data_IF_864892412759
#
_entry.id   IF_864892412759
#
_cell.length_a   1.000
_cell.length_b   1.000
_cell.length_c   1.000
_cell.angle_alpha   90.00
_cell.angle_beta   90.00
_cell.angle_gamma   90.00
#
_symmetry.space_group_name_H-M   'P 1'
#
loop_
_entity.id
_entity.type
_entity.pdbx_description
1 polymer ?
#
# COMPACT_ATOMS: atom_id res chain seq x y z
N UNK A 1 17.90 6.40 10.36
CA UNK A 1 17.16 7.29 10.62
C UNK A 1 16.59 6.79 12.16
N UNK A 2 16.09 7.31 13.09
CA UNK A 2 14.87 6.81 14.26
C UNK A 2 13.89 6.42 13.66
N UNK A 3 12.97 5.72 14.39
CA UNK A 3 11.55 5.64 14.04
C UNK A 3 10.75 6.31 15.25
N UNK A 4 9.83 7.63 14.43
CA UNK A 4 9.19 8.77 15.19
C UNK A 4 7.56 8.68 14.27
N UNK A 5 6.91 8.39 15.57
CA UNK A 5 5.34 8.04 15.06
C UNK A 5 5.01 9.45 14.23
N UNK A 6 5.39 11.10 14.62
CA UNK A 6 4.73 12.43 14.13
C UNK A 6 5.17 12.46 13.08
N UNK A 7 5.73 11.56 12.24
CA UNK A 7 6.45 11.72 11.13
C UNK A 7 5.88 11.06 10.05
N UNK A 8 4.72 10.29 10.25
CA UNK A 8 3.77 10.02 9.59
C UNK A 8 3.48 10.78 8.38
N UNK A 9 2.86 11.40 8.27
CA UNK A 9 2.50 12.45 7.22
C UNK A 9 3.36 13.03 6.29
N UNK A 10 4.77 13.12 6.78
CA UNK A 10 6.05 13.21 5.93
C UNK A 10 6.11 11.75 5.41
N UNK A 11 6.70 10.43 5.74
CA UNK A 11 6.84 9.85 5.44
C UNK A 11 5.65 8.97 4.37
N UNK A 12 4.38 8.90 4.52
CA UNK A 12 3.20 8.84 3.52
C UNK A 12 3.40 9.97 2.30
N UNK A 13 3.98 10.70 2.29
CA UNK A 13 4.09 12.13 1.42
C UNK A 13 4.88 11.22 -0.01
N UNK A 14 6.38 11.34 1.29
CA UNK A 14 7.26 11.39 0.12
C UNK A 14 7.14 10.20 -0.64
N UNK A 15 6.87 8.57 0.21
CA UNK A 15 6.45 7.51 0.02
C UNK A 15 5.45 7.47 -1.14
N UNK A 16 4.07 7.82 -1.55
CA UNK A 16 3.24 7.82 -2.27
C UNK A 16 3.26 8.48 -3.30
N UNK A 17 4.55 10.14 -3.49
CA UNK A 17 5.43 10.80 -4.76
C UNK A 17 6.49 9.61 -5.41
N UNK A 18 7.34 9.39 -4.79
CA UNK A 18 8.28 8.11 -5.45
C UNK A 18 7.19 6.65 -5.37
N UNK A 19 6.44 6.12 -5.44
CA UNK A 19 5.36 5.29 -6.26
C UNK A 19 4.68 5.97 -7.63
N UNK A 20 4.37 6.94 -7.28
CA UNK A 20 3.63 7.68 -8.23
C UNK A 20 4.44 8.00 -9.70
N UNK A 21 5.69 8.44 -8.88
CA UNK A 21 6.85 8.91 -10.10
C UNK A 21 7.41 6.98 -10.64
N UNK A 22 7.25 6.17 -10.40
CA UNK A 22 7.86 4.96 -10.24
C UNK A 22 9.38 4.18 -11.28
N UNK A 23 10.09 5.35 -10.72
CA UNK A 23 11.41 5.58 -11.10
C UNK A 23 12.65 5.00 -10.20
N UNK A 24 12.84 3.81 -10.38
CA UNK A 24 13.97 3.27 -9.28
C UNK A 24 13.20 2.96 -7.98
N UNK A 25 12.20 2.50 -8.02
CA UNK A 25 11.10 2.89 -7.23
C UNK A 25 11.92 1.87 -5.78
N UNK A 26 12.17 0.76 -5.83
CA UNK A 26 12.61 -0.28 -4.69
C UNK A 26 13.74 0.76 -3.67
N UNK A 27 14.52 1.51 -4.95
CA UNK A 27 15.79 1.54 -4.42
C UNK A 27 15.36 2.79 -3.14
N UNK A 28 14.46 4.15 -3.57
CA UNK A 28 14.05 4.99 -3.47
C UNK A 28 13.42 4.67 -1.90
N UNK A 29 12.22 3.98 -2.19
CA UNK A 29 11.54 3.80 -1.29
C UNK A 29 12.22 3.08 0.38
N UNK A 30 13.23 1.99 -0.07
CA UNK A 30 14.42 1.57 0.61
C UNK A 30 14.97 2.72 1.79
N UNK A 31 15.21 3.86 0.55
CA UNK A 31 16.06 4.75 1.11
C UNK A 31 15.15 5.63 2.41
N UNK A 32 14.02 6.12 1.70
CA UNK A 32 13.03 6.84 2.50
C UNK A 32 12.07 6.19 3.39
N UNK A 33 12.37 4.51 3.71
CA UNK A 33 11.73 3.58 5.16
C UNK A 33 13.19 4.21 5.88
N UNK A 34 14.37 4.02 5.50
CA UNK A 34 15.36 3.94 6.32
C UNK A 34 15.65 5.26 6.84
N UNK A 35 15.32 6.77 5.90
CA UNK A 35 15.62 7.85 6.74
C UNK A 35 14.81 7.70 8.08
N UNK A 36 13.15 7.23 8.01
CA UNK A 36 12.32 6.80 8.99
C UNK A 36 12.33 6.24 10.10
N UNK A 37 13.87 5.85 10.04
CA UNK A 37 13.85 4.45 10.75
C UNK A 37 13.44 2.90 11.06
N UNK A 38 12.31 2.51 9.70
CA UNK A 38 11.95 1.75 9.40
C UNK A 38 12.89 0.60 8.39
N UNK A 39 12.51 -0.65 8.77
CA UNK A 39 13.80 -1.32 8.07
C UNK A 39 12.62 -2.41 6.88
N UNK A 40 13.44 -2.15 5.88
CA UNK A 40 12.79 -2.86 4.90
C UNK A 40 13.41 -4.17 4.11
N UNK A 41 12.89 -5.16 3.63
CA UNK A 41 13.52 -5.74 2.54
C UNK A 41 12.15 -6.66 2.01
N UNK A 42 12.55 -7.09 0.66
CA UNK A 42 11.66 -7.77 -0.61
C UNK A 42 12.50 -9.14 -0.24
N UNK A 43 11.59 -9.65 -0.49
CA UNK A 43 11.77 -11.14 -0.27
C UNK A 43 11.58 -12.11 -1.65
N UNK A 44 12.06 -13.03 -2.15
CA UNK A 44 11.58 -13.51 -3.62
C UNK A 44 10.03 -14.68 -2.94
N UNK A 45 9.03 -14.90 -3.74
CA UNK A 45 8.07 -15.69 -3.20
C UNK A 45 8.22 -16.63 -3.28
N UNK A 46 7.77 -17.29 -1.83
CA UNK A 46 8.11 -18.82 -1.05
C UNK A 46 6.71 -19.82 -1.64
N UNK A 47 6.50 -20.86 -2.86
CA UNK A 47 5.62 -21.17 -2.94
C UNK A 47 4.73 -21.63 -2.01
N UNK A 48 3.14 -21.15 -2.46
CA UNK A 48 2.39 -21.37 -1.44
C UNK A 48 1.83 -20.03 -0.47
N UNK A 49 3.00 -19.47 -0.27
CA UNK A 49 2.80 -18.40 0.55
C UNK A 49 1.74 -17.62 0.23
N UNK A 50 0.72 -16.94 1.35
CA UNK A 50 -0.43 -16.50 0.50
C UNK A 50 -0.28 -14.77 0.94
N UNK A 51 0.69 -14.29 1.44
CA UNK A 51 1.20 -13.26 2.02
C UNK A 51 2.00 -12.41 1.15
N UNK A 52 1.57 -11.16 0.56
CA UNK A 52 1.95 -10.13 0.16
C UNK A 52 2.82 -9.54 0.77
N UNK A 53 2.73 -8.86 2.22
CA UNK A 53 3.28 -8.50 2.99
C UNK A 53 3.37 -8.78 4.57
N UNK A 54 4.26 -8.33 5.07
CA UNK A 54 4.50 -8.44 6.71
C UNK A 54 5.10 -7.63 7.91
N UNK A 55 4.57 -6.93 8.33
CA UNK A 55 5.21 -5.94 9.60
C UNK A 55 5.00 -6.41 10.92
N UNK A 56 5.96 -6.28 11.77
CA UNK A 56 6.10 -6.14 13.01
C UNK A 56 7.62 -5.21 13.93
N UNK A 57 7.36 -5.04 15.02
CA UNK A 57 8.23 -4.29 15.99
C UNK A 57 9.27 -5.31 16.43
N UNK A 58 10.90 -4.97 15.83
CA UNK A 58 11.71 -5.73 16.98
C UNK A 58 12.38 -4.32 17.60
N UNK A 59 12.34 -4.59 18.95
CA UNK A 59 13.30 -2.98 20.02
C UNK A 59 12.89 -2.21 19.59
N UNK A 60 11.43 -1.76 19.28
CA UNK A 60 11.32 -0.10 19.25
C UNK A 60 11.25 -0.15 17.80
N UNK A 61 12.02 -0.76 17.04
CA UNK A 61 12.09 -0.53 15.41
C UNK A 61 11.36 -1.39 14.57
N UNK A 62 10.49 -0.47 13.65
CA UNK A 62 9.40 -1.49 12.68
C UNK A 62 10.15 -1.86 11.50
N UNK A 63 9.53 -3.18 10.88
CA UNK A 63 10.54 -3.96 9.88
C UNK A 63 9.10 -4.33 9.14
N UNK A 64 9.22 -3.78 7.38
CA UNK A 64 8.73 -4.18 6.71
C UNK A 64 9.18 -5.60 5.50
N UNK A 65 8.59 -6.27 5.64
CA UNK A 65 8.87 -7.44 4.58
C UNK A 65 8.16 -7.58 3.36
N UNK A 66 8.10 -7.25 1.99
CA UNK A 66 7.26 -7.30 1.00
C UNK A 66 8.11 -8.74 0.37
N UNK A 67 6.94 -9.56 -0.25
CA UNK A 67 7.25 -10.60 -1.07
C UNK A 67 6.75 -10.42 -2.79
N UNK A 68 7.76 -10.47 -3.16
CA UNK A 68 7.45 -10.34 -4.61
C UNK A 68 6.77 -11.03 -5.52
N UNK A 69 5.76 -10.88 -5.58
CA UNK A 69 4.82 -11.55 -5.87
C UNK A 69 4.27 -11.04 -7.04
N UNK A 70 4.00 -10.00 -7.82
CA UNK A 70 3.90 -9.12 -8.88
C UNK A 70 4.67 -8.13 -9.37
N UNK A 71 5.74 -8.10 -10.57
CA UNK A 71 6.54 -6.73 -10.64
C UNK A 71 5.55 -5.82 -11.09
N UNK A 72 4.38 -5.40 -10.31
CA UNK A 72 3.25 -4.36 -11.05
C UNK A 72 3.44 -3.50 -9.91
N UNK A 73 3.32 -2.13 -10.09
CA UNK A 73 3.62 -1.01 -9.05
C UNK A 73 2.25 -1.12 -8.20
N UNK A 74 0.97 -1.02 -8.82
CA UNK A 74 -0.51 -1.11 -8.21
C UNK A 74 -0.33 -2.01 -6.51
N UNK A 75 0.03 -3.66 -7.19
CA UNK A 75 0.39 -4.16 -6.37
C UNK A 75 1.14 -4.03 -4.85
N UNK A 76 2.69 -3.73 -5.44
CA UNK A 76 3.49 -3.28 -4.96
C UNK A 76 3.39 -1.91 -3.87
N UNK A 77 2.71 -0.50 -4.48
CA UNK A 77 2.20 0.25 -3.66
C UNK A 77 1.19 0.22 -2.63
N UNK A 78 -0.01 -0.80 -2.78
CA UNK A 78 -0.64 -0.67 -2.00
C UNK A 78 -0.04 -1.87 -0.99
N UNK A 79 0.35 -3.36 -1.18
CA UNK A 79 0.88 -3.91 -0.30
C UNK A 79 2.03 -2.92 0.77
N UNK A 80 2.53 -2.24 0.36
CA UNK A 80 4.01 -1.32 1.10
C UNK A 80 2.79 -0.16 2.15
N UNK A 81 2.03 0.19 1.20
CA UNK A 81 1.24 1.42 2.22
C UNK A 81 0.28 0.22 3.07
N UNK A 82 -0.31 -0.50 2.38
CA UNK A 82 -1.17 -1.71 3.88
C UNK A 82 0.15 -2.12 4.99
N UNK A 83 1.08 -2.35 5.02
CA UNK A 83 1.92 -2.26 6.22
C UNK A 83 2.35 -1.15 6.78
N UNK A 84 2.30 0.16 6.51
CA UNK A 84 2.43 1.12 6.22
C UNK A 84 1.15 1.33 7.73
N UNK A 85 0.00 1.27 7.04
CA UNK A 85 -1.63 1.32 7.91
C UNK A 85 -0.74 0.75 9.18
N UNK A 86 -0.40 -1.39 9.16
CA UNK A 86 -0.47 -1.91 10.42
C UNK A 86 0.46 -1.17 11.41
N UNK A 87 1.64 -0.52 10.91
CA UNK A 87 2.59 0.03 11.95
C UNK A 87 2.15 1.13 12.60
N UNK A 88 1.52 1.83 12.15
CA UNK A 88 0.89 3.58 12.67
C UNK A 88 -0.79 3.33 13.56
N UNK A 89 -1.45 2.51 12.41
CA UNK A 89 -2.34 2.24 13.45
C UNK A 89 -2.68 0.87 14.75
N UNK A 90 -2.06 0.06 14.03
CA UNK A 90 -2.53 -1.15 15.41
C UNK A 90 -1.64 -1.57 16.06
N UNK A 91 -0.39 -1.50 15.74
CA UNK A 91 1.20 -1.41 16.24
C UNK A 91 1.30 -0.10 17.79
N UNK A 92 0.13 0.11 18.44
CA UNK A 92 0.48 1.29 19.18
C UNK A 92 1.90 0.76 20.23
N UNK A 93 2.01 -0.12 20.85
CA UNK A 93 2.90 -0.80 21.57
C UNK A 93 3.60 -1.76 21.36
N UNK A 94 5.36 -1.86 21.15
CA UNK A 94 6.25 -3.04 20.83
C UNK A 94 6.23 -3.79 21.54
N UNK A 95 5.35 -3.92 22.76
CA UNK A 95 5.49 -5.08 23.58
C UNK A 95 4.15 -6.04 22.82
N UNK A 96 3.54 -5.68 22.21
CA UNK A 96 2.52 -6.89 21.51
C UNK A 96 3.40 -7.58 20.14
N UNK A 97 4.08 -8.03 20.26
CA UNK A 97 4.80 -9.58 19.73
C UNK A 97 3.83 -10.43 19.91
N UNK A 98 3.59 -11.43 18.70
CA UNK A 98 3.12 -12.33 18.70
C UNK A 98 1.54 -12.91 18.57
N UNK A 99 0.59 -12.81 17.91
CA UNK A 99 -0.61 -13.81 17.74
C UNK A 99 -0.53 -14.75 18.57
N UNK A 100 -1.55 -15.10 19.38
CA UNK A 100 -2.15 -16.16 19.62
C UNK A 100 -3.70 -16.25 19.21
N UNK A 101 -4.32 -16.76 18.49
CA UNK A 101 -5.72 -16.71 17.95
C UNK A 101 -6.18 -17.25 18.88
N UNK A 102 -6.85 -16.39 19.80
CA UNK A 102 -8.35 -16.45 20.22
C UNK A 102 -9.47 -16.09 18.93
N UNK A 103 -10.70 -17.05 19.06
CA UNK A 103 -11.72 -16.51 18.70
C UNK A 103 -12.01 -14.90 18.44
N UNK A 104 -12.44 -14.41 19.56
CA UNK A 104 -12.10 -12.77 19.24
C UNK A 104 -11.26 -12.09 18.90
N UNK A 105 -9.87 -12.50 18.76
CA UNK A 105 -8.90 -11.96 18.03
C UNK A 105 -9.06 -11.95 16.86
N UNK A 106 -9.93 -13.25 15.98
CA UNK A 106 -9.89 -13.01 14.56
C UNK A 106 -11.40 -11.53 14.39
N UNK A 107 -12.04 -11.61 14.81
CA UNK A 107 -12.52 -10.20 14.02
C UNK A 107 -12.00 -8.85 14.09
N UNK A 108 -11.30 -9.05 15.17
CA UNK A 108 -10.19 -7.57 15.49
C UNK A 108 -9.52 -7.57 14.33
N UNK A 109 -8.30 -8.89 14.26
CA UNK A 109 -7.65 -8.93 13.00
C UNK A 109 -8.66 -8.52 11.69
N UNK A 110 -9.87 -9.17 11.55
CA UNK A 110 -10.43 -8.53 9.92
C UNK A 110 -11.02 -6.80 9.91
N UNK A 111 -11.09 -6.51 11.17
CA UNK A 111 -11.34 -5.15 11.52
C UNK A 111 -9.87 -4.23 11.18
N UNK A 112 -8.47 -4.63 11.92
CA UNK A 112 -7.11 -4.47 11.08
C UNK A 112 -6.91 -4.53 10.16
N UNK A 113 -7.22 -5.51 9.50
CA UNK A 113 -6.94 -5.41 7.79
C UNK A 113 -7.66 -4.96 7.05
N UNK A 114 -9.22 -4.67 7.53
CA UNK A 114 -9.78 -3.66 6.51
C UNK A 114 -9.14 -2.43 6.38
N UNK A 115 -9.30 -1.67 7.97
CA UNK A 115 -8.78 -0.47 8.09
C UNK A 115 -7.26 -0.24 7.56
N UNK A 116 -6.29 -1.45 7.75
CA UNK A 116 -5.17 -1.16 7.23
C UNK A 116 -5.39 -1.41 5.28
N UNK A 117 -6.34 -1.62 4.87
CA UNK A 117 -6.57 -1.41 3.41
C UNK A 117 -6.92 -0.22 3.16
N UNK A 118 -7.78 0.58 3.86
CA UNK A 118 -8.60 1.89 3.94
C UNK A 118 -7.33 3.54 4.14
N UNK A 119 -6.51 2.64 4.88
CA UNK A 119 -5.35 3.29 4.84
C UNK A 119 -4.53 3.32 3.71
N UNK A 120 -4.11 2.13 3.17
CA UNK A 120 -3.24 2.26 1.95
C UNK A 120 -4.32 3.02 0.78
N UNK A 121 -5.17 2.94 0.45
CA UNK A 121 -5.92 3.23 -0.58
C UNK A 121 -5.33 4.73 -0.14
N UNK A 122 -6.05 5.59 0.69
CA UNK A 122 -5.93 6.70 1.07
C UNK A 122 -4.54 7.36 1.17
N UNK A 123 -3.87 6.40 1.41
CA UNK A 123 -2.60 7.03 1.33
C UNK A 123 -1.61 6.96 -0.06
N UNK A 124 -2.45 6.54 -0.85
CA UNK A 124 -2.15 6.74 -2.18
C UNK A 124 -2.79 7.25 -3.08
N UNK A 125 -4.24 7.58 -3.05
CA UNK A 125 -4.87 8.36 -3.55
C UNK A 125 -5.97 9.19 -2.57
N UNK A 126 -5.22 10.24 -2.14
CA UNK A 126 -6.02 10.53 -1.30
C UNK A 126 -7.64 10.85 -1.15
N UNK A 127 -8.81 10.53 -0.58
CA UNK A 127 -10.03 10.43 0.05
C UNK A 127 -10.80 11.80 -1.22
N UNK A 128 -10.27 12.86 -0.87
CA UNK A 128 -10.37 13.88 -1.19
C UNK A 128 -10.62 14.19 -2.83
N UNK A 129 -9.08 13.62 -3.08
CA UNK A 129 -8.91 13.86 -4.72
C UNK A 129 -9.59 12.53 -5.47
N UNK A 130 -10.11 11.28 -4.58
CA UNK A 130 -10.92 10.28 -4.93
C UNK A 130 -12.33 10.79 -5.69
N UNK A 131 -13.32 11.77 -4.53
CA UNK A 131 -14.26 12.23 -4.79
C UNK A 131 -14.23 12.74 -6.22
N UNK A 132 -13.44 13.54 -6.17
CA UNK A 132 -13.36 14.50 -7.69
C UNK A 132 -13.58 13.36 -8.79
N UNK A 133 -12.58 12.01 -8.93
CA UNK A 133 -12.81 10.66 -9.63
C UNK A 133 -13.61 10.66 -10.58
N UNK A 134 -13.46 10.31 -11.97
CA UNK A 134 -14.45 10.74 -12.71
C UNK A 134 -15.66 9.44 -12.55
N UNK A 135 -16.64 9.35 -12.48
CA UNK A 135 -18.30 8.89 -11.93
C UNK A 135 -18.57 7.90 -13.54
N UNK A 136 -17.77 6.91 -13.85
CA UNK A 136 -18.27 6.35 -15.22
C UNK A 136 -19.07 5.01 -14.73
N UNK A 137 -20.08 5.00 -15.38
CA UNK A 137 -21.05 3.69 -15.75
C UNK A 137 -20.38 2.63 -16.95
N UNK A 138 -18.99 2.47 -17.25
CA UNK A 138 -19.19 2.06 -18.72
C UNK A 138 -18.54 0.63 -18.53
N UNK A 139 -18.31 0.11 -19.68
CA UNK A 139 -17.19 -0.85 -19.73
C UNK A 139 -15.98 -0.89 -19.34
N UNK A 140 -15.08 -2.26 -18.90
CA UNK A 140 -14.10 -1.60 -18.71
C UNK A 140 -12.77 -0.89 -19.39
N UNK A 141 -12.97 -0.92 -21.08
CA UNK A 141 -12.21 -0.66 -21.78
C UNK A 141 -12.41 0.99 -21.68
N UNK A 142 -13.49 1.25 -21.50
CA UNK A 142 -13.70 3.12 -21.25
C UNK A 142 -13.45 3.50 -19.99
N UNK A 143 -13.79 2.72 -18.83
CA UNK A 143 -13.23 2.78 -17.78
C UNK A 143 -11.37 3.31 -17.86
N UNK A 144 -10.44 2.44 -18.18
CA UNK A 144 -9.47 1.77 -18.30
C UNK A 144 -8.94 3.81 -18.78
N UNK A 145 -9.87 3.95 -20.12
CA UNK A 145 -8.95 5.29 -21.10
C UNK A 145 -9.38 6.61 -19.63
N UNK A 146 -10.64 6.56 -19.28
CA UNK A 146 -10.72 8.23 -18.72
C UNK A 146 -10.06 8.06 -17.16
N UNK A 147 -10.11 6.90 -16.81
CA UNK A 147 -9.20 7.13 -15.35
C UNK A 147 -7.66 7.01 -15.70
N UNK A 148 -7.28 6.36 -16.82
CA UNK A 148 -5.73 7.17 -17.75
C UNK A 148 -5.70 8.44 -18.07
N UNK A 149 -6.87 9.18 -18.19
CA UNK A 149 -6.28 10.90 -18.55
C UNK A 149 -6.46 11.08 -17.47
N UNK A 150 -7.36 10.97 -16.32
CA UNK A 150 -7.74 11.35 -14.88
C UNK A 150 -6.12 11.40 -14.59
N UNK A 151 -5.98 10.15 -14.35
CA UNK A 151 -4.25 10.05 -13.73
C UNK A 151 -3.59 11.35 -14.05
N UNK A 152 -3.36 10.79 -15.72
CA UNK A 152 -2.13 12.12 -15.90
C UNK A 152 -2.60 13.57 -15.91
N UNK A 153 -3.72 14.17 -16.07
CA UNK A 153 -4.07 15.60 -15.49
C UNK A 153 -3.44 15.91 -13.54
N UNK A 154 -4.16 14.58 -13.40
CA UNK A 154 -3.16 14.68 -11.67
C UNK A 154 -1.84 14.41 -11.09
N UNK A 155 -1.61 14.03 -12.37
CA UNK A 155 0.22 13.85 -12.35
C UNK A 155 0.63 11.89 -11.79
N UNK A 156 -0.44 11.53 -11.66
CA UNK A 156 -0.89 10.41 -10.64
C UNK A 156 -0.30 8.96 -11.63
N UNK A 157 0.01 8.32 -11.13
CA UNK A 157 0.82 7.32 -11.96
C UNK A 157 -1.17 6.45 -12.43
N UNK A 158 -1.46 5.71 -13.79
CA UNK A 158 -2.46 5.32 -14.39
C UNK A 158 -2.81 4.12 -13.65
N UNK A 159 -1.68 2.92 -13.29
CA UNK A 159 -1.90 1.93 -13.23
C UNK A 159 -2.22 1.48 -11.35
N UNK A 160 -1.86 2.73 -10.10
CA UNK A 160 -1.76 2.83 -9.09
C UNK A 160 -3.86 3.53 -9.42
N UNK A 161 -4.32 4.08 -9.93
CA UNK A 161 -5.26 4.40 -9.79
C UNK A 161 -5.76 3.42 -10.66
N UNK A 162 -5.75 2.69 -11.49
CA UNK A 162 -6.73 1.41 -11.84
C UNK A 162 -6.61 0.41 -10.72
N UNK A 163 -5.64 0.23 -10.00
CA UNK A 163 -5.18 -0.70 -9.09
C UNK A 163 -6.30 -0.27 -7.84
N UNK A 164 -6.46 1.25 -7.71
CA UNK A 164 -7.55 1.84 -6.58
C UNK A 164 -9.42 1.55 -7.61
N UNK A 165 -9.18 1.55 -8.33
CA UNK A 165 -10.94 1.22 -8.73
C UNK A 165 -10.90 -0.23 -8.68
N UNK A 166 -10.14 -1.43 -8.61
CA UNK A 166 -9.95 -2.89 -8.89
C UNK A 166 -10.42 -3.33 -7.23
N UNK A 167 -9.90 -2.48 -6.39
CA UNK A 167 -10.23 -2.26 -4.85
C UNK A 167 -11.50 -1.93 -3.99
N UNK A 168 -12.27 -0.61 -5.27
CA UNK A 168 -13.66 -0.46 -4.51
C UNK A 168 -14.56 -1.09 -5.26
N UNK A 169 -14.34 -1.53 -6.71
CA UNK A 169 -15.38 -2.17 -7.29
C UNK A 169 -15.26 -3.83 -7.51
N UNK A 170 -14.18 -4.61 -6.95
CA UNK A 170 -13.86 -5.96 -7.42
C UNK A 170 -13.95 -5.97 -8.99
N UNK A 171 -13.38 -5.82 -9.99
CA UNK A 171 -13.22 -5.04 -11.26
C UNK A 171 -11.69 -6.10 -11.54
N UNK A 172 -11.91 -6.61 -11.94
CA UNK A 172 -10.02 -7.64 -12.00
C UNK A 172 -10.08 -7.45 -13.60
N UNK A 173 -10.62 -6.92 -14.61
CA UNK A 173 -10.39 -6.96 -16.11
C UNK A 173 -9.72 -6.19 -17.18
N UNK A 174 -8.77 -4.95 -16.48
CA UNK A 174 -7.70 -4.54 -16.78
C UNK A 174 -6.88 -5.28 -17.13
N UNK A 175 -6.71 -4.97 -18.42
CA UNK A 175 -5.47 -5.62 -19.01
C UNK A 175 -4.10 -5.14 -18.92
N UNK A 176 -3.65 -5.62 -18.29
CA UNK A 176 -2.23 -4.77 -17.10
C UNK A 176 -1.12 -5.33 -18.27
N UNK A 177 -1.17 -4.91 -19.28
CA UNK A 177 0.05 -4.71 -20.55
C UNK A 177 0.95 -3.65 -20.07
N UNK A 178 2.18 -4.17 -19.63
CA UNK A 178 2.93 -3.04 -19.72
C UNK A 178 3.24 -2.36 -18.22
N UNK A 179 3.49 -2.66 -17.15
CA UNK A 179 4.05 -2.46 -15.68
C UNK A 179 5.24 -2.47 -15.60
#
# INVERSE_FOLDING_TARGET
>A
GSFVRDDEPMLVSELSKALHENQNTETIVKNILSKYGIAFCIIEKIDKASVDGYSYFENGMPYIILTRRYNKIDSFAFALMHEIGHIYKHYKDASKQNCKLSISEYDNERSEEREANEYAANALIPNKEWKDAPKVRMNPIDIQKVYTVWAEEKGMNKWIVLGRIVYETGMYKFKVDDS
#
